data_IF_964553778604
#
_entry.id   IF_964553778604
#
_cell.length_a   1.000
_cell.length_b   1.000
_cell.length_c   1.000
_cell.angle_alpha   90.00
_cell.angle_beta   90.00
_cell.angle_gamma   90.00
#
_symmetry.space_group_name_H-M   'P 1'
#
loop_
_entity.id
_entity.type
_entity.pdbx_description
1 polymer ?
#
# COMPACT_ATOMS: atom_id res chain seq x y z
N UNK A 1 24.44 -5.97 6.23
CA UNK A 1 23.55 -6.62 5.07
C UNK A 1 22.50 -6.87 4.88
N UNK A 2 21.07 -6.69 6.09
CA UNK A 2 20.06 -7.64 6.54
C UNK A 2 18.71 -6.48 6.37
N UNK A 3 19.09 -5.06 6.30
CA UNK A 3 17.77 -4.31 6.56
C UNK A 3 17.05 -3.96 5.74
N UNK A 4 17.50 -3.59 3.99
CA UNK A 4 16.99 -3.25 2.98
C UNK A 4 15.83 -4.33 2.50
N UNK A 5 17.00 -5.81 2.41
CA UNK A 5 16.01 -6.39 1.77
C UNK A 5 14.90 -7.41 3.03
N UNK A 6 15.23 -7.17 4.48
CA UNK A 6 13.69 -7.04 5.30
C UNK A 6 12.34 -5.72 4.60
N UNK A 7 12.73 -4.60 4.34
CA UNK A 7 11.78 -3.52 3.85
C UNK A 7 11.45 -3.80 2.86
N UNK A 8 12.46 -4.21 1.77
CA UNK A 8 11.80 -4.63 0.47
C UNK A 8 10.50 -5.56 1.02
N UNK A 9 10.93 -6.97 1.39
CA UNK A 9 10.10 -8.12 1.68
C UNK A 9 8.56 -7.75 2.24
N UNK A 10 8.64 -6.62 3.38
CA UNK A 10 7.60 -6.14 4.05
C UNK A 10 6.80 -5.23 3.20
N UNK A 11 7.07 -4.28 2.66
CA UNK A 11 6.44 -3.84 1.10
C UNK A 11 5.75 -4.46 0.65
N UNK A 12 6.68 -5.15 0.29
CA UNK A 12 6.30 -6.48 -1.04
C UNK A 12 4.95 -7.27 -0.48
N UNK A 13 4.83 -7.50 0.66
CA UNK A 13 3.79 -8.29 1.53
C UNK A 13 2.62 -7.57 1.73
N UNK A 14 2.75 -6.29 1.96
CA UNK A 14 1.86 -5.19 2.63
C UNK A 14 0.84 -4.70 0.99
N UNK A 15 1.93 -4.97 0.15
CA UNK A 15 1.71 -4.53 -1.63
C UNK A 15 0.72 -5.32 -2.17
N UNK A 16 0.96 -6.75 -1.89
CA UNK A 16 0.19 -8.04 -2.22
C UNK A 16 -1.17 -8.21 -1.34
N UNK A 17 -1.10 -8.43 0.07
CA UNK A 17 -2.31 -8.31 1.07
C UNK A 17 -3.15 -6.98 0.60
N UNK A 18 -2.80 -6.21 0.11
CA UNK A 18 -3.58 -4.63 -0.47
C UNK A 18 -3.98 -5.08 -2.12
N UNK A 19 -3.21 -5.42 -2.56
CA UNK A 19 -3.72 -6.07 -4.24
C UNK A 19 -4.90 -7.09 -4.33
N UNK A 20 -4.39 -7.88 -3.10
CA UNK A 20 -5.55 -9.21 -3.33
C UNK A 20 -7.09 -8.42 -2.06
N UNK A 21 -7.01 -8.15 -1.28
CA UNK A 21 -8.01 -7.84 -0.60
C UNK A 21 -9.02 -6.75 -1.80
N UNK A 22 -7.68 -5.96 -2.20
CA UNK A 22 -8.48 -5.10 -3.12
C UNK A 22 -9.89 -5.52 -4.41
N UNK A 23 -8.62 -6.66 -4.78
CA UNK A 23 -9.46 -7.25 -6.08
C UNK A 23 -10.33 -8.18 -5.34
N UNK A 24 -10.37 -8.55 -4.41
CA UNK A 24 -11.48 -9.40 -4.01
C UNK A 24 -12.79 -8.70 -3.58
N UNK A 25 -12.62 -7.60 -3.29
CA UNK A 25 -13.11 -6.08 -3.09
C UNK A 25 -14.24 -5.79 -4.51
N UNK A 26 -13.35 -5.48 -5.32
CA UNK A 26 -14.08 -5.27 -6.78
C UNK A 26 -14.54 -6.24 -7.45
N UNK A 27 -14.20 -7.56 -6.64
CA UNK A 27 -15.15 -8.87 -6.85
C UNK A 27 -16.35 -8.89 -6.64
N UNK A 28 -16.39 -7.93 -5.50
CA UNK A 28 -17.97 -8.23 -4.34
C UNK A 28 -17.47 -9.60 -3.31
N UNK A 29 -16.46 -9.66 -2.94
CA UNK A 29 -16.49 -11.00 -2.34
C UNK A 29 -16.18 -10.88 -1.02
N UNK A 30 -15.88 -9.29 -0.67
CA UNK A 30 -15.99 -8.98 0.89
C UNK A 30 -15.99 -7.29 0.90
N UNK A 31 -16.38 -7.18 2.35
CA UNK A 31 -17.05 -5.39 2.68
C UNK A 31 -15.94 -4.59 2.53
N UNK A 32 -16.37 -3.49 2.05
CA UNK A 32 -15.08 -2.16 2.37
C UNK A 32 -15.05 -2.27 3.77
N UNK A 33 -15.39 -2.75 4.94
CA UNK A 33 -14.73 -2.79 6.28
C UNK A 33 -13.45 -4.07 6.35
N UNK A 34 -14.04 -4.90 5.56
CA UNK A 34 -12.69 -5.82 5.61
C UNK A 34 -11.26 -5.14 4.74
N UNK A 35 -11.55 -4.48 4.28
CA UNK A 35 -10.31 -3.61 3.13
C UNK A 35 -10.06 -2.53 4.18
N UNK A 36 -10.86 -1.75 4.93
CA UNK A 36 -10.29 -1.01 5.61
C UNK A 36 -9.41 -1.50 6.70
N UNK A 37 -9.62 -2.82 7.28
CA UNK A 37 -9.00 -3.83 8.28
C UNK A 37 -7.97 -3.98 7.93
N UNK A 38 -7.37 -4.78 6.63
CA UNK A 38 -6.42 -5.29 5.91
C UNK A 38 -5.40 -3.89 5.20
N UNK A 39 -6.47 -2.84 4.95
CA UNK A 39 -5.28 -1.75 4.43
C UNK A 39 -4.83 -1.06 5.99
N UNK A 40 -5.31 -0.91 7.12
CA UNK A 40 -5.04 -0.41 8.34
C UNK A 40 -3.68 -1.29 8.75
N UNK A 41 -3.89 -2.73 8.91
CA UNK A 41 -2.75 -3.86 9.42
C UNK A 41 -1.60 -3.38 8.60
N UNK A 42 -1.47 -2.89 7.04
CA UNK A 42 -0.42 -2.86 6.31
C UNK A 42 -0.03 -1.57 6.78
N UNK A 43 -0.78 -0.32 6.70
CA UNK A 43 -0.10 0.77 7.18
C UNK A 43 0.88 0.37 8.47
N UNK A 44 -0.06 -0.21 9.49
CA UNK A 44 0.74 0.04 10.74
C UNK A 44 2.47 -1.03 11.02
N UNK A 45 1.98 -1.62 9.97
CA UNK A 45 3.33 -2.54 9.53
C UNK A 45 4.49 -1.60 8.92
N UNK A 46 3.85 -1.25 8.27
CA UNK A 46 4.42 -0.44 7.32
C UNK A 46 5.57 0.89 8.55
N UNK A 47 4.14 1.64 9.00
CA UNK A 47 4.93 2.60 10.13
C UNK A 47 5.77 2.39 10.78
N UNK A 48 5.96 0.83 11.53
CA UNK A 48 6.75 0.66 12.59
C UNK A 48 7.93 0.34 11.64
N UNK A 49 7.93 0.12 10.64
CA UNK A 49 9.35 0.12 10.08
C UNK A 49 9.91 1.60 9.88
N UNK A 50 9.44 2.17 9.33
CA UNK A 50 9.91 3.49 9.04
C UNK A 50 10.17 4.11 10.03
N UNK A 51 9.57 3.86 11.71
CA UNK A 51 9.94 4.06 12.69
C UNK A 51 11.47 3.72 13.08
N UNK A 52 11.60 2.15 12.80
CA UNK A 52 12.60 1.80 13.10
C UNK A 52 13.87 1.88 12.50
N UNK A 53 13.42 2.34 10.74
CA UNK A 53 14.14 2.48 9.87
C UNK A 53 14.97 3.87 9.28
N UNK A 54 14.11 4.75 9.90
CA UNK A 54 14.12 5.97 9.37
C UNK A 54 15.25 7.06 9.14
N UNK A 55 16.67 6.67 9.54
CA UNK A 55 17.44 7.08 8.88
C UNK A 55 18.12 6.64 7.89
N UNK A 56 18.21 5.15 8.40
CA UNK A 56 18.34 4.58 6.69
C UNK A 56 17.67 4.84 5.40
N UNK A 57 16.68 5.21 5.74
CA UNK A 57 15.63 5.16 4.81
C UNK A 57 15.54 6.77 4.02
N UNK A 58 16.14 8.01 4.61
CA UNK A 58 16.00 9.14 4.11
C UNK A 58 17.06 9.04 3.76
N UNK A 59 18.39 8.56 4.11
CA UNK A 59 19.62 8.76 3.17
C UNK A 59 20.03 8.03 2.36
N UNK A 60 18.57 6.51 1.87
CA UNK A 60 19.11 6.32 0.69
C UNK A 60 18.04 6.42 -0.72
N UNK A 61 18.97 7.50 -1.75
CA UNK A 61 17.91 7.59 -3.08
C UNK A 61 17.07 6.84 -3.96
N UNK A 62 17.53 5.34 -3.37
CA UNK A 62 16.86 3.94 -4.19
C UNK A 62 15.40 4.21 -3.20
N UNK A 63 15.65 4.45 -1.91
CA UNK A 63 14.33 4.05 -0.72
C UNK A 63 12.91 4.95 -1.27
N UNK A 64 13.35 6.30 -2.31
CA UNK A 64 12.11 7.08 -2.99
C UNK A 64 10.95 6.59 -3.14
N UNK A 65 10.74 5.77 -4.07
CA UNK A 65 10.70 4.54 -5.13
C UNK A 65 9.60 3.79 -4.13
N UNK A 66 9.95 3.23 -2.91
CA UNK A 66 9.60 2.39 -1.79
C UNK A 66 8.56 3.25 -0.89
N UNK A 67 8.91 4.78 -1.05
CA UNK A 67 8.17 5.46 -0.08
C UNK A 67 7.06 6.36 -1.06
N UNK A 68 7.00 6.43 -2.31
CA UNK A 68 5.83 6.31 -2.92
C UNK A 68 4.63 5.70 -3.13
N UNK A 69 4.91 4.34 -2.85
CA UNK A 69 3.66 3.11 -2.97
C UNK A 69 3.75 3.06 -1.61
N UNK A 70 4.06 3.15 -0.14
CA UNK A 70 3.93 3.38 1.26
C UNK A 70 3.16 4.32 1.29
N UNK A 71 3.10 5.36 0.91
CA UNK A 71 2.25 7.02 0.99
C UNK A 71 1.09 6.93 0.20
N UNK A 72 1.09 6.34 -1.25
CA UNK A 72 -0.27 6.33 -2.09
C UNK A 72 -1.05 4.63 -1.07
N UNK A 73 -0.51 3.95 -0.32
CA UNK A 73 -1.06 2.75 0.21
C UNK A 73 -2.10 3.65 1.75
N UNK A 74 -1.04 4.34 2.03
CA UNK A 74 -1.42 5.05 3.59
C UNK A 74 -2.35 5.97 3.78
N UNK A 75 -1.91 6.70 2.30
CA UNK A 75 -3.24 7.96 1.78
C UNK A 75 -4.59 6.98 1.25
N UNK A 76 -4.77 6.07 0.72
CA UNK A 76 -5.48 5.14 0.05
C UNK A 76 -6.80 4.88 1.18
N UNK A 77 -5.90 4.14 2.12
CA UNK A 77 -6.19 3.41 3.42
C UNK A 77 -6.96 4.38 4.37
N UNK A 78 -6.71 4.95 4.47
CA UNK A 78 -7.18 6.95 5.23
C UNK A 78 -8.61 7.39 4.99
N UNK A 79 -8.64 7.37 3.68
CA UNK A 79 -9.70 7.95 2.73
C UNK A 79 -10.39 7.15 2.15
N UNK A 80 -10.45 5.76 2.34
CA UNK A 80 -11.24 4.76 1.17
C UNK A 80 -12.66 5.07 1.40
N UNK A 81 -13.27 4.97 2.83
CA UNK A 81 -14.64 5.46 3.09
C UNK A 81 -14.90 6.53 2.67
N UNK A 82 -14.23 7.58 2.55
CA UNK A 82 -14.59 9.33 2.04
C UNK A 82 -14.66 9.31 0.96
N UNK A 83 -13.64 8.40 0.16
CA UNK A 83 -13.42 8.43 -1.52
C UNK A 83 -14.39 7.65 -2.07
N UNK A 84 -14.73 6.48 -1.44
CA UNK A 84 -15.67 5.53 -2.13
C UNK A 84 -17.29 6.70 -1.86
N UNK A 85 -18.05 6.79 -0.91
CA UNK A 85 -18.83 7.49 -0.38
C UNK A 85 -19.17 8.83 -1.49
N UNK A 86 -18.17 9.51 -2.02
CA UNK A 86 -17.96 10.65 -2.49
C UNK A 86 -17.60 10.82 -4.12
N UNK A 87 -16.97 9.74 -4.77
CA UNK A 87 -16.75 9.31 -5.92
C UNK A 87 -17.21 8.17 -6.42
N UNK A 88 -17.62 7.14 -5.55
CA UNK A 88 -18.08 5.64 -5.68
C UNK A 88 -17.47 4.92 -6.19
N UNK A 89 -17.56 3.93 -6.34
CA UNK A 89 -16.59 2.37 -6.04
C UNK A 89 -15.79 2.38 -7.67
N UNK A 90 -16.65 2.96 -8.83
CA UNK A 90 -15.89 2.81 -9.97
C UNK A 90 -14.34 3.60 -9.66
N UNK A 91 -14.69 4.90 -8.96
CA UNK A 91 -13.49 5.49 -8.61
C UNK A 91 -12.39 5.22 -7.60
N UNK A 92 -12.98 4.46 -6.88
CA UNK A 92 -12.10 3.56 -6.08
C UNK A 92 -11.07 2.12 -7.10
N UNK A 93 -11.66 1.39 -7.98
CA UNK A 93 -10.93 1.10 -8.56
C UNK A 93 -9.87 1.73 -9.85
N UNK A 94 -10.05 3.10 -9.73
CA UNK A 94 -9.24 3.54 -10.87
C UNK A 94 -7.99 4.02 -10.17
N UNK A 95 -7.52 4.29 -8.72
CA UNK A 95 -6.76 4.45 -8.07
C UNK A 95 -5.99 3.43 -7.41
N UNK A 96 -6.98 1.92 -7.34
CA UNK A 96 -6.26 0.86 -7.64
C UNK A 96 -5.39 0.44 -8.34
N UNK A 97 -6.11 0.36 -9.77
CA UNK A 97 -5.38 0.37 -11.13
C UNK A 97 -4.07 1.18 -10.89
N UNK A 98 -4.07 2.20 -10.77
CA UNK A 98 -2.57 3.37 -10.37
C UNK A 98 -1.91 2.70 -9.41
N UNK A 99 -2.08 2.05 -8.35
CA UNK A 99 -1.48 1.83 -7.08
C UNK A 99 -1.02 0.56 -7.58
N UNK A 100 -1.53 -0.99 -8.27
CA UNK A 100 -0.81 -2.10 -9.08
C UNK A 100 0.25 -1.78 -10.27
N UNK A 101 -0.19 -0.62 -11.06
CA UNK A 101 0.92 -0.19 -12.25
C UNK A 101 2.36 0.40 -11.39
N UNK A 102 1.60 1.37 -10.01
CA UNK A 102 2.87 1.69 -9.64
C UNK A 102 3.94 0.75 -8.97
N UNK A 103 3.41 -0.93 -8.50
CA UNK A 103 3.50 -1.88 -7.54
C UNK A 103 4.75 -2.43 -8.86
N UNK A 104 3.67 -2.85 -9.80
CA UNK A 104 4.63 -3.59 -11.04
C UNK A 104 5.85 -2.97 -11.69
N UNK A 105 5.71 -1.55 -11.58
CA UNK A 105 7.23 -0.82 -11.70
C UNK A 105 8.02 -0.67 -10.88
N UNK A 106 7.64 -1.17 -9.81
CA UNK A 106 8.46 -1.39 -8.59
C UNK A 106 9.67 -2.74 -8.69
N UNK A 107 8.91 -3.91 -9.35
CA UNK A 107 9.55 -5.22 -9.12
C UNK A 107 10.14 -5.33 -10.18
N UNK A 108 9.75 -4.76 -11.36
CA UNK A 108 10.87 -4.56 -12.20
C UNK A 108 11.84 -3.81 -12.34
N UNK A 109 12.32 -2.88 -11.01
CA UNK A 109 13.78 -2.71 -10.38
C UNK A 109 14.52 -3.25 -9.75
#
# INVERSE_FOLDING_TARGET
MNNEEEIKSIVTKCCIKAILILNDFVRRQIGIKEVGNVLTECAQELDEIFYKNYQLLTQNPNYTKYLSVILQISSLARNMELLGSRYGYDFLRDELFSLMESYKRLKET
#
